data_IF_432360082263
#
_entry.id   IF_432360082263
#
_cell.length_a   1.000
_cell.length_b   1.000
_cell.length_c   1.000
_cell.angle_alpha   90.00
_cell.angle_beta   90.00
_cell.angle_gamma   90.00
#
_symmetry.space_group_name_H-M   'P 1'
#
loop_
_entity.id
_entity.type
_entity.pdbx_description
1 polymer ?
#
# COMPACT_ATOMS: atom_id res chain seq x y z
N UNK A 1 -19.54 -6.39 -0.12
CA UNK A 1 -18.57 -6.78 0.81
C UNK A 1 -17.44 -5.61 1.25
N UNK A 2 -17.53 -5.38 2.31
CA UNK A 2 -16.57 -3.99 2.61
C UNK A 2 -14.92 -4.54 3.32
N UNK A 3 -14.35 -3.25 2.25
CA UNK A 3 -13.13 -3.49 2.56
C UNK A 3 -12.73 -2.95 3.91
N UNK A 4 -11.45 -3.38 3.92
CA UNK A 4 -10.67 -2.81 5.52
C UNK A 4 -8.96 -2.42 4.93
N UNK A 5 -9.14 -1.16 5.47
CA UNK A 5 -7.73 -0.31 5.52
C UNK A 5 -6.56 -0.68 6.76
N UNK A 6 -5.27 -2.13 6.48
CA UNK A 6 -4.45 -1.61 7.72
C UNK A 6 -4.26 -0.93 8.58
N UNK A 7 -4.46 0.47 8.25
CA UNK A 7 -4.22 1.54 8.98
C UNK A 7 -4.53 1.28 9.99
N UNK A 8 -5.52 1.01 10.58
CA UNK A 8 -6.59 0.36 11.68
C UNK A 8 -5.56 -0.44 12.88
N UNK A 9 -4.14 -1.41 12.12
CA UNK A 9 -3.52 -2.07 12.55
C UNK A 9 -2.00 -1.30 12.44
N UNK A 10 -1.44 -0.63 11.59
CA UNK A 10 -0.54 0.54 11.54
C UNK A 10 0.54 -0.02 12.71
N UNK A 11 0.37 0.22 13.91
CA UNK A 11 1.40 0.30 15.07
C UNK A 11 1.42 -2.20 15.29
N UNK A 12 1.59 -2.50 14.74
CA UNK A 12 1.73 -4.02 14.30
C UNK A 12 2.66 -4.37 12.95
N UNK A 13 3.38 -5.51 13.09
CA UNK A 13 3.52 -5.82 11.58
C UNK A 13 2.60 -6.30 10.43
N UNK A 14 3.04 -6.44 9.34
CA UNK A 14 1.85 -6.45 7.95
C UNK A 14 1.22 -7.87 8.36
N UNK A 15 2.20 -8.88 8.77
CA UNK A 15 1.82 -10.16 8.73
C UNK A 15 0.55 -10.58 9.66
N UNK A 16 1.09 -9.92 11.27
CA UNK A 16 -0.08 -9.81 11.95
C UNK A 16 -1.53 -9.05 11.69
N UNK A 17 -1.06 -7.63 11.21
CA UNK A 17 -2.23 -7.37 10.77
C UNK A 17 -3.35 -8.07 9.80
N UNK A 18 -2.51 -8.69 8.79
CA UNK A 18 -3.44 -9.52 8.12
C UNK A 18 -4.10 -10.79 8.23
N UNK A 19 -3.11 -11.32 9.05
CA UNK A 19 -3.50 -12.34 9.99
C UNK A 19 -4.78 -11.67 10.55
N UNK A 20 -4.80 -11.12 11.52
CA UNK A 20 -6.13 -10.01 12.03
C UNK A 20 -7.17 -10.27 11.38
N UNK A 21 -7.38 -9.66 10.17
CA UNK A 21 -8.06 -9.32 9.03
C UNK A 21 -8.77 -10.57 8.62
N UNK A 22 -8.31 -11.57 8.61
CA UNK A 22 -8.43 -13.10 7.15
C UNK A 22 -9.87 -13.54 8.34
N UNK A 23 -10.30 -13.31 9.05
CA UNK A 23 -11.40 -13.96 9.73
C UNK A 23 -12.70 -13.18 9.50
N UNK A 24 -12.83 -11.55 9.03
CA UNK A 24 -13.32 -10.59 8.96
C UNK A 24 -13.44 -10.12 7.71
N UNK A 25 -12.95 -9.79 6.88
CA UNK A 25 -12.78 -9.65 5.25
C UNK A 25 -12.04 -10.32 4.18
N UNK A 26 -12.39 -10.24 2.96
CA UNK A 26 -10.95 -10.73 1.56
C UNK A 26 -11.28 -9.53 1.16
N UNK A 27 -11.23 -8.17 1.16
CA UNK A 27 -10.80 -7.03 0.82
C UNK A 27 -9.97 -6.33 1.40
N UNK A 28 -8.80 -6.07 1.32
CA UNK A 28 -8.10 -5.39 2.19
C UNK A 28 -7.36 -4.09 1.33
N UNK A 29 -7.46 -3.02 1.90
CA UNK A 29 -6.41 -1.49 1.64
C UNK A 29 -5.00 -1.75 2.45
N UNK A 30 -4.05 -1.95 1.78
CA UNK A 30 -2.27 -2.09 2.26
C UNK A 30 -2.46 -0.66 2.46
N UNK A 31 -2.06 -0.43 3.98
CA UNK A 31 -1.03 1.22 3.36
C UNK A 31 0.11 0.74 3.90
N UNK A 32 0.89 1.34 2.10
CA UNK A 32 1.92 1.25 1.93
C UNK A 32 3.15 2.15 2.67
N UNK A 33 3.78 1.77 3.91
CA UNK A 33 4.34 2.52 5.09
C UNK A 33 4.64 2.50 5.98
N UNK A 34 6.13 2.60 7.00
CA UNK A 34 5.79 2.34 8.04
C UNK A 34 6.17 0.70 8.45
N UNK A 35 5.23 0.20 9.02
CA UNK A 35 5.51 -1.54 9.55
C UNK A 35 5.18 -2.31 8.59
N UNK A 36 4.37 -1.65 7.14
CA UNK A 36 3.72 -2.28 6.52
C UNK A 36 4.35 -1.89 5.00
N UNK A 37 5.59 -1.40 5.49
CA UNK A 37 6.46 -0.81 3.59
C UNK A 37 6.26 -2.25 3.36
N UNK A 38 6.13 -2.19 1.64
CA UNK A 38 6.44 -3.20 0.81
C UNK A 38 7.61 -2.84 0.06
N UNK A 39 8.92 -3.48 -0.26
CA UNK A 39 9.94 -3.37 -0.88
C UNK A 39 9.33 -4.42 -2.40
N UNK A 40 8.77 -5.59 -1.87
CA UNK A 40 8.04 -6.92 -2.87
C UNK A 40 6.77 -6.96 -2.81
N UNK A 41 5.87 -7.85 -3.80
CA UNK A 41 4.74 -8.42 -3.74
C UNK A 41 4.50 -9.75 -2.17
N UNK A 42 5.50 -10.37 -2.11
CA UNK A 42 5.76 -11.76 -1.21
C UNK A 42 5.20 -11.67 -0.09
N UNK A 43 4.94 -10.27 0.90
CA UNK A 43 3.62 -10.84 2.16
C UNK A 43 2.54 -10.47 1.92
N UNK A 44 2.09 -10.56 0.32
CA UNK A 44 0.99 -10.31 0.19
C UNK A 44 0.45 -11.87 -0.31
N UNK A 45 1.54 -12.38 -0.80
CA UNK A 45 1.30 -13.69 -1.59
C UNK A 45 0.65 -14.85 -0.11
N UNK A 46 0.87 -14.39 0.70
CA UNK A 46 0.29 -15.46 2.18
C UNK A 46 -0.75 -15.23 2.61
N UNK A 47 -2.11 -14.04 1.59
CA UNK A 47 -3.33 -14.68 1.90
C UNK A 47 -3.80 -14.75 0.83
N UNK A 48 -5.24 -15.15 0.62
CA UNK A 48 -6.20 -15.10 -0.43
C UNK A 48 -7.36 -13.66 -0.42
N UNK A 49 -6.26 -12.58 -0.25
CA UNK A 49 -7.10 -11.34 -0.39
C UNK A 49 -7.38 -10.48 -1.67
N UNK A 50 -8.13 -9.54 -2.54
CA UNK A 50 -8.58 -8.95 -2.95
C UNK A 50 -8.01 -7.58 -2.64
N UNK A 51 -6.33 -7.35 -2.61
CA UNK A 51 -5.64 -6.20 -2.53
C UNK A 51 -5.42 -4.81 -2.96
N UNK A 52 -5.70 -3.69 -2.11
CA UNK A 52 -5.70 -2.56 -2.71
C UNK A 52 -4.94 -1.70 -2.11
N UNK A 53 -3.59 -1.37 -2.62
CA UNK A 53 -2.12 -0.58 -2.37
C UNK A 53 -2.31 0.76 -2.07
N UNK A 54 -2.62 1.29 -0.95
CA UNK A 54 -2.47 2.93 -0.91
C UNK A 54 -1.10 2.75 -0.95
N UNK A 55 -0.55 3.87 -1.92
CA UNK A 55 0.49 4.04 -1.78
C UNK A 55 1.16 5.48 -0.64
N UNK A 56 2.74 5.28 -0.82
CA UNK A 56 3.33 6.13 0.39
C UNK A 56 2.66 7.36 0.07
N UNK A 57 1.92 7.91 0.66
CA UNK A 57 1.41 9.99 0.92
C UNK A 57 2.48 10.71 1.76
N UNK A 58 2.80 10.29 2.97
CA UNK A 58 3.74 11.11 3.55
C UNK A 58 4.86 11.54 3.17
N UNK A 59 5.55 12.57 2.33
CA UNK A 59 6.48 13.07 1.73
C UNK A 59 6.68 12.85 0.52
N UNK A 60 4.97 12.20 -0.49
CA UNK A 60 5.12 12.31 -1.60
C UNK A 60 4.09 13.33 -2.40
N UNK A 61 4.71 13.75 -3.05
CA UNK A 61 3.92 15.32 -4.15
C UNK A 61 4.00 15.04 -5.51
N UNK A 62 2.82 14.95 -5.81
CA UNK A 62 3.30 14.92 -7.26
C UNK A 62 2.52 15.99 -7.77
N UNK A 63 2.37 16.89 -7.13
CA UNK A 63 1.99 18.23 -7.69
C UNK A 63 3.11 19.17 -6.97
N UNK A 64 3.93 18.92 -6.48
CA UNK A 64 5.00 19.59 -6.22
C UNK A 64 5.85 20.33 -7.07
N UNK A 65 6.02 22.33 -7.02
CA UNK A 65 6.09 22.79 -7.85
C UNK A 65 7.93 22.43 -8.32
N UNK A 66 8.65 21.43 -7.26
CA UNK A 66 9.93 22.05 -7.22
C UNK A 66 10.47 19.97 -7.62
N UNK A 67 10.98 19.95 -9.14
CA UNK A 67 10.95 19.35 -9.64
C UNK A 67 11.80 17.83 -9.14
N UNK A 68 13.00 18.45 -8.02
CA UNK A 68 13.74 17.39 -7.71
C UNK A 68 12.59 16.09 -6.56
N UNK A 69 11.37 17.14 -6.06
CA UNK A 69 10.19 16.41 -5.03
C UNK A 69 9.48 15.47 -5.78
N UNK A 70 9.00 16.58 -7.10
CA UNK A 70 7.94 15.84 -8.02
C UNK A 70 8.67 14.03 -8.32
N UNK A 71 9.92 14.23 -8.91
CA UNK A 71 10.92 13.31 -9.53
C UNK A 71 10.39 12.08 -8.75
N UNK A 72 11.03 12.42 -7.51
CA UNK A 72 11.19 11.26 -5.91
C UNK A 72 10.06 11.11 -6.04
N UNK A 73 8.99 11.88 -5.83
CA UNK A 73 7.33 10.90 -6.08
C UNK A 73 7.00 10.36 -6.60
N UNK A 74 7.06 10.91 -8.22
CA UNK A 74 6.52 9.59 -9.19
C UNK A 74 7.20 8.42 -9.28
N UNK A 75 8.85 8.21 -8.67
CA UNK A 75 9.90 7.16 -8.45
C UNK A 75 9.11 6.62 -7.35
N UNK A 76 8.33 6.89 -6.36
CA UNK A 76 8.04 6.35 -5.43
C UNK A 76 6.15 5.11 -6.09
N UNK A 77 5.91 6.54 -6.53
CA UNK A 77 4.53 5.93 -6.91
C UNK A 77 5.07 4.28 -8.11
N UNK A 78 5.87 4.54 -8.92
CA UNK A 78 5.85 3.81 -10.13
C UNK A 78 6.38 2.55 -8.99
N UNK A 79 6.92 2.37 -8.39
CA UNK A 79 7.52 1.41 -7.40
C UNK A 79 6.61 0.70 -6.72
N UNK A 80 5.55 1.26 -6.22
CA UNK A 80 4.19 0.69 -5.52
C UNK A 80 3.31 0.08 -6.95
N UNK A 81 3.35 0.62 -8.01
CA UNK A 81 2.86 0.48 -9.09
C UNK A 81 2.82 -1.22 -9.45
N UNK A 82 4.78 -1.20 -9.44
CA UNK A 82 5.18 -2.34 -9.81
C UNK A 82 4.86 -3.12 -8.85
N UNK A 83 5.20 -2.96 -7.08
CA UNK A 83 4.32 -4.18 -6.22
C UNK A 83 2.94 -4.47 -6.89
N UNK A 84 2.58 -3.37 -7.03
CA UNK A 84 1.02 -3.99 -6.82
C UNK A 84 0.89 -4.82 -8.49
N UNK A 85 1.47 -4.52 -9.58
CA UNK A 85 1.30 -5.62 -10.39
C UNK A 85 1.46 -7.14 -10.36
N UNK A 86 2.30 -7.36 -9.42
CA UNK A 86 2.78 -8.61 -9.17
C UNK A 86 1.38 -9.62 -8.39
N UNK A 87 0.59 -8.55 -7.48
CA UNK A 87 -0.18 -9.71 -7.01
C UNK A 87 -1.92 -8.84 -7.58
N UNK A 88 -1.98 -8.12 -9.09
CA UNK A 88 -3.19 -7.84 -9.56
C UNK A 88 -3.85 -6.59 -8.64
N UNK A 89 -3.57 -5.87 -8.01
CA UNK A 89 -4.06 -4.85 -6.75
C UNK A 89 -4.30 -3.93 -7.49
N UNK A 90 -5.02 -3.06 -6.98
CA UNK A 90 -5.06 -1.31 -7.48
C UNK A 90 -4.53 -0.50 -6.73
N UNK A 91 -4.02 0.67 -7.27
CA UNK A 91 -3.51 1.31 -6.04
C UNK A 91 -4.01 2.72 -6.26
N UNK A 92 -3.97 3.18 -4.76
CA UNK A 92 -4.70 4.40 -4.56
C UNK A 92 -3.41 5.55 -4.17
N UNK A 93 -3.59 6.69 -4.61
CA UNK A 93 -2.83 7.46 -5.03
C UNK A 93 -3.24 9.21 -4.10
N UNK A 94 -2.36 9.63 -3.71
CA UNK A 94 -2.55 11.45 -3.28
C UNK A 94 -2.47 12.19 -4.18
N UNK A 95 -3.19 12.90 -4.64
CA UNK A 95 -2.21 13.95 -5.51
C UNK A 95 -1.81 15.29 -5.21
N UNK A 96 -1.26 14.90 -4.32
CA UNK A 96 -0.35 16.47 -3.48
C UNK A 96 -0.92 17.04 -2.34
#
# INVERSE_FOLDING_TARGET
MFGISTYCLQHQPLDVALDTLAPITRCVEVMDGGLHSLETAEPLESHSFRYFIHAPYRGVNIASLLEPIRQASVDVLVHAFAVAAEVGADVVIHPG
#
